data_IF_539058603025
#
_entry.id   IF_539058603025
#
_cell.length_a   1.000
_cell.length_b   1.000
_cell.length_c   1.000
_cell.angle_alpha   90.00
_cell.angle_beta   90.00
_cell.angle_gamma   90.00
#
_symmetry.space_group_name_H-M   'P 1'
#
loop_
_entity.id
_entity.type
_entity.pdbx_description
1 polymer ?
#
# COMPACT_ATOMS: atom_id res chain seq x y z
N UNK A 1 9.20 13.73 6.07
CA UNK A 1 10.59 13.76 6.34
C UNK A 1 11.23 14.13 7.98
N UNK A 2 11.42 12.86 8.42
CA UNK A 2 11.70 12.68 10.06
C UNK A 2 13.17 12.88 9.79
N UNK A 3 13.69 13.84 10.62
CA UNK A 3 14.88 14.23 10.49
C UNK A 3 15.55 13.61 12.08
N UNK A 4 16.49 12.36 11.65
CA UNK A 4 17.13 11.90 12.91
C UNK A 4 18.75 12.53 12.59
N UNK A 5 19.23 13.20 13.36
CA UNK A 5 20.58 13.53 13.60
C UNK A 5 21.63 12.47 13.94
N UNK A 6 22.51 12.54 13.36
CA UNK A 6 23.83 11.32 13.97
C UNK A 6 24.80 12.29 13.98
N UNK A 7 25.87 11.84 14.77
CA UNK A 7 26.69 12.58 15.32
C UNK A 7 28.27 13.21 14.37
N UNK A 8 28.15 12.82 13.06
CA UNK A 8 29.52 12.82 12.10
C UNK A 8 28.86 13.70 10.97
N UNK A 9 27.90 14.89 10.88
CA UNK A 9 28.03 15.78 9.75
C UNK A 9 28.33 15.29 8.23
N UNK A 10 27.68 14.46 7.76
CA UNK A 10 28.11 13.77 6.11
C UNK A 10 26.29 13.13 6.49
N UNK A 11 25.68 13.93 5.34
CA UNK A 11 24.22 13.90 4.62
C UNK A 11 24.79 12.63 3.40
N UNK A 12 24.52 11.59 4.63
CA UNK A 12 24.08 10.52 3.72
C UNK A 12 22.67 10.15 3.84
N UNK A 13 22.20 10.50 2.25
CA UNK A 13 20.67 10.34 2.11
C UNK A 13 20.25 9.13 1.97
N UNK A 14 19.98 8.17 3.22
CA UNK A 14 19.94 7.15 3.18
C UNK A 14 19.03 6.43 1.70
N UNK A 15 19.82 5.20 1.47
CA UNK A 15 18.87 5.38 0.09
C UNK A 15 17.45 4.59 0.70
N UNK A 16 16.78 5.66 0.08
CA UNK A 16 15.20 5.07 0.12
C UNK A 16 15.33 3.77 -0.68
N UNK A 17 15.03 2.43 0.35
CA UNK A 17 15.02 1.13 0.21
C UNK A 17 13.76 1.03 -1.39
N UNK A 18 14.21 1.10 -2.16
CA UNK A 18 13.38 1.32 -3.57
C UNK A 18 12.02 0.73 -3.57
N UNK A 19 11.69 -0.58 -2.26
CA UNK A 19 10.18 -0.92 -2.21
C UNK A 19 9.62 0.13 -1.35
N UNK A 20 9.72 1.32 -0.88
CA UNK A 20 8.78 2.26 0.06
C UNK A 20 7.79 2.81 -1.03
N UNK A 21 8.33 3.24 -2.15
CA UNK A 21 7.35 3.54 -3.62
C UNK A 21 6.37 2.16 -3.20
N UNK A 22 6.21 1.22 -3.51
CA UNK A 22 5.14 0.15 -4.05
C UNK A 22 4.34 0.23 -2.94
N UNK A 23 4.68 0.55 -1.47
CA UNK A 23 3.62 0.31 -0.16
C UNK A 23 3.61 2.28 -0.22
N UNK A 24 3.53 3.24 -0.91
CA UNK A 24 3.30 4.17 -0.76
C UNK A 24 2.24 4.15 -2.24
N UNK A 25 2.31 3.25 -2.68
CA UNK A 25 1.21 3.09 -4.28
C UNK A 25 -0.08 2.29 -4.22
N UNK A 26 0.43 1.18 -2.75
CA UNK A 26 -0.76 0.10 -2.19
C UNK A 26 -1.63 1.04 -1.95
N UNK A 27 -1.02 2.44 -0.72
CA UNK A 27 -2.11 3.33 0.26
C UNK A 27 -2.75 3.84 -0.90
N UNK A 28 -2.68 4.49 -2.04
CA UNK A 28 -2.82 4.87 -3.33
C UNK A 28 -3.90 4.65 -3.51
N UNK A 29 -3.77 3.12 -3.83
CA UNK A 29 -4.89 2.11 -4.56
C UNK A 29 -5.73 1.92 -3.66
N UNK A 30 -6.00 2.02 -1.88
CA UNK A 30 -6.30 1.70 -0.97
C UNK A 30 -6.62 -0.13 -0.92
N UNK A 31 -4.97 -0.66 -1.14
CA UNK A 31 -4.86 -1.96 -0.75
C UNK A 31 -3.74 -2.39 1.01
N UNK A 32 -4.61 -3.16 1.79
CA UNK A 32 -3.81 -3.64 2.65
C UNK A 32 -2.31 -4.43 2.18
N UNK A 33 -1.08 -3.28 1.75
CA UNK A 33 0.03 -4.08 1.83
C UNK A 33 0.54 -4.14 3.31
N UNK A 34 1.27 -5.42 2.90
CA UNK A 34 1.83 -5.98 4.49
C UNK A 34 3.09 -5.93 5.25
N UNK A 35 3.72 -5.61 5.97
CA UNK A 35 4.71 -5.07 6.72
C UNK A 35 6.37 -5.70 6.22
N UNK A 36 5.99 -7.31 5.86
CA UNK A 36 7.15 -8.04 5.52
C UNK A 36 7.31 -7.54 3.84
N UNK A 37 8.53 -7.39 3.40
CA UNK A 37 9.21 -7.29 2.23
C UNK A 37 10.52 -7.99 1.70
N UNK A 38 10.53 -8.35 0.71
CA UNK A 38 12.05 -9.02 0.03
C UNK A 38 12.41 -7.75 -0.75
N UNK A 39 13.61 -8.12 -0.46
CA UNK A 39 14.57 -7.33 -1.48
C UNK A 39 15.97 -7.96 -1.55
N UNK A 40 16.24 -8.67 -2.54
CA UNK A 40 17.37 -9.29 -2.70
C UNK A 40 18.25 -8.39 -3.14
N UNK A 41 19.56 -8.52 -2.87
CA UNK A 41 20.75 -7.66 -4.08
C UNK A 41 21.14 -8.96 -4.63
N UNK A 42 22.16 -8.22 -5.64
CA UNK A 42 22.22 -9.39 -7.54
C UNK A 42 21.86 -10.61 -7.18
N UNK A 43 20.46 -10.47 -7.70
CA UNK A 43 19.10 -10.99 -7.93
C UNK A 43 20.05 -12.12 -8.97
N UNK A 44 20.74 -11.68 -10.11
CA UNK A 44 21.89 -12.86 -11.07
C UNK A 44 22.52 -14.10 -10.55
N UNK A 45 22.75 -13.81 -9.05
CA UNK A 45 23.23 -14.90 -8.51
C UNK A 45 22.37 -15.58 -7.95
N UNK A 46 21.42 -15.54 -7.69
CA UNK A 46 20.52 -16.58 -6.68
C UNK A 46 19.78 -17.38 -7.81
N UNK A 47 19.66 -17.31 -9.18
CA UNK A 47 18.97 -17.77 -9.66
C UNK A 47 20.01 -19.30 -10.45
N UNK A 48 19.80 -20.48 -10.10
CA UNK A 48 20.06 -21.41 -11.28
C UNK A 48 20.15 -21.36 -13.15
N UNK A 49 20.75 -22.64 -13.40
CA UNK A 49 20.78 -22.49 -15.09
C UNK A 49 19.07 -22.67 -15.56
N UNK A 50 18.34 -23.38 -14.49
CA UNK A 50 17.22 -23.54 -15.24
C UNK A 50 15.74 -22.33 -15.07
N UNK A 51 16.38 -21.79 -14.14
CA UNK A 51 15.61 -20.08 -13.72
C UNK A 51 15.27 -20.56 -12.50
N UNK A 52 15.19 -21.55 -11.53
CA UNK A 52 14.92 -21.34 -10.09
C UNK A 52 16.18 -20.65 -8.85
N UNK A 53 15.52 -20.39 -8.15
CA UNK A 53 15.59 -19.55 -6.96
C UNK A 53 16.95 -20.84 -6.19
N UNK A 54 18.47 -20.14 -5.81
CA UNK A 54 19.18 -21.64 -4.83
C UNK A 54 18.23 -21.78 -3.80
N UNK A 55 18.50 -22.51 -3.32
CA UNK A 55 18.13 -22.49 -1.68
C UNK A 55 18.98 -21.20 -0.99
N UNK A 56 18.67 -20.35 -0.52
CA UNK A 56 19.27 -19.09 0.27
C UNK A 56 18.71 -18.27 0.89
N UNK A 57 19.39 -17.76 2.14
CA UNK A 57 18.47 -16.85 2.94
C UNK A 57 17.60 -15.89 2.42
N UNK A 58 17.68 -15.59 1.17
CA UNK A 58 16.71 -14.68 0.40
C UNK A 58 15.49 -15.81 -0.10
N UNK A 59 15.65 -16.38 -0.37
CA UNK A 59 14.62 -17.80 -0.78
C UNK A 59 13.81 -17.74 0.68
N UNK A 60 13.98 -17.98 1.76
CA UNK A 60 13.91 -18.33 3.21
C UNK A 60 12.81 -16.86 3.75
N UNK A 61 13.29 -16.01 2.93
CA UNK A 61 12.93 -14.32 3.27
C UNK A 61 11.26 -14.23 1.99
N UNK A 62 11.25 -14.53 1.24
CA UNK A 62 10.43 -14.75 0.32
C UNK A 62 9.58 -15.88 0.79
N UNK A 63 9.88 -17.00 1.40
CA UNK A 63 8.72 -17.80 1.95
C UNK A 63 8.12 -16.90 3.16
N UNK A 64 8.41 -16.59 3.52
CA UNK A 64 7.96 -15.52 5.04
C UNK A 64 6.77 -14.67 4.53
N UNK A 65 7.84 -13.78 3.29
CA UNK A 65 6.23 -13.02 2.58
C UNK A 65 5.43 -13.49 2.63
N UNK A 66 5.32 -14.57 1.94
CA UNK A 66 4.16 -15.06 1.06
C UNK A 66 3.83 -16.17 2.16
N UNK A 67 4.22 -16.32 3.28
CA UNK A 67 3.17 -16.89 4.70
C UNK A 67 2.12 -15.61 5.31
N UNK A 68 2.72 -14.38 5.36
CA UNK A 68 2.15 -13.52 5.87
C UNK A 68 1.38 -13.27 4.93
N UNK A 69 1.41 -12.87 3.85
CA UNK A 69 0.37 -12.64 2.94
C UNK A 69 -0.55 -13.41 2.62
N UNK A 70 -0.73 -14.80 3.17
CA UNK A 70 -1.66 -15.95 3.21
C UNK A 70 -2.23 -15.50 3.96
N UNK A 71 -1.92 -15.02 5.56
CA UNK A 71 -2.15 -14.81 6.29
C UNK A 71 -2.92 -13.86 6.86
N UNK A 72 -2.80 -13.04 6.58
CA UNK A 72 -3.31 -11.43 6.05
C UNK A 72 -4.40 -11.85 5.01
N UNK A 73 -4.60 -12.57 4.34
CA UNK A 73 -5.74 -12.78 3.19
C UNK A 73 -6.82 -13.19 3.55
N UNK A 74 -6.28 -14.64 4.68
CA UNK A 74 -7.48 -15.13 5.02
C UNK A 74 -7.86 -14.16 6.36
N UNK A 75 -7.66 -13.42 7.51
CA UNK A 75 -7.73 -12.80 8.61
C UNK A 75 -8.95 -11.45 7.46
N UNK A 76 -8.30 -10.84 6.12
CA UNK A 76 -9.35 -9.74 5.77
C UNK A 76 -9.92 -10.59 4.76
N UNK A 77 -10.30 -11.78 4.30
CA UNK A 77 -11.20 -12.32 3.31
C UNK A 77 -12.64 -12.12 4.05
N UNK A 78 -13.37 -12.23 4.93
CA UNK A 78 -14.43 -12.11 5.22
C UNK A 78 -14.69 -10.66 5.67
N UNK A 79 -14.14 -9.74 6.38
CA UNK A 79 -14.59 -8.57 6.55
C UNK A 79 -14.26 -7.44 5.58
N UNK A 80 -13.83 -7.43 3.97
CA UNK A 80 -13.78 -6.29 3.32
C UNK A 80 -15.02 -5.89 2.96
N UNK A 81 -16.34 -6.09 3.15
CA UNK A 81 -17.62 -5.18 3.23
C UNK A 81 -17.80 -4.43 4.09
N UNK A 82 -16.86 -4.46 5.67
CA UNK A 82 -16.90 -4.11 6.56
C UNK A 82 -16.03 -2.65 6.28
N UNK A 83 -14.47 -3.43 5.66
CA UNK A 83 -13.33 -2.71 6.15
C UNK A 83 -13.46 -1.52 4.90
N UNK A 84 -14.23 -1.51 3.92
CA UNK A 84 -14.61 -0.50 2.40
C UNK A 84 -15.52 0.50 3.16
N UNK A 85 -16.30 0.02 4.36
CA UNK A 85 -17.43 1.37 4.61
C UNK A 85 -16.58 2.45 5.29
N UNK A 86 -17.09 3.53 4.63
CA UNK A 86 -16.77 4.36 5.25
C UNK A 86 -17.79 5.81 5.73
N UNK A 87 -17.32 6.08 6.75
CA UNK A 87 -18.33 7.21 7.66
C UNK A 87 -18.71 8.58 6.64
N UNK A 88 -17.40 8.93 5.80
CA UNK A 88 -17.89 9.49 4.47
C UNK A 88 -18.82 9.15 3.87
N UNK A 89 -18.44 8.35 2.72
CA UNK A 89 -19.68 7.80 2.17
C UNK A 89 -21.13 7.28 2.74
N UNK A 90 -21.02 7.19 3.98
CA UNK A 90 -22.70 7.18 4.47
C UNK A 90 -23.38 8.68 4.51
N UNK A 91 -22.52 9.39 4.90
CA UNK A 91 -22.59 11.05 5.07
C UNK A 91 -23.24 11.41 3.96
N UNK A 92 -22.80 11.04 2.64
CA UNK A 92 -22.95 11.48 1.38
C UNK A 92 -24.21 10.64 0.97
N UNK A 93 -24.90 9.80 1.05
CA UNK A 93 -25.87 9.17 1.06
C UNK A 93 -26.96 9.20 1.65
N UNK A 94 -26.66 10.04 3.15
CA UNK A 94 -28.00 10.32 4.27
C UNK A 94 -28.09 11.72 3.99
N UNK A 95 -27.57 12.65 3.04
CA UNK A 95 -27.82 13.69 2.49
C UNK A 95 -29.58 13.87 2.26
N UNK A 96 -30.76 14.68 2.82
CA UNK A 96 -32.04 14.75 2.08
C UNK A 96 -32.39 15.03 0.43
N UNK A 97 -32.30 14.28 0.10
CA UNK A 97 -33.53 14.46 -1.53
C UNK A 97 -33.39 15.77 -1.75
N UNK A 98 -33.60 16.95 -0.97
CA UNK A 98 -34.25 18.12 -0.89
C UNK A 98 -32.85 19.38 -1.39
N UNK A 99 -31.79 18.74 -0.45
CA UNK A 99 -30.26 19.31 -0.49
C UNK A 99 -29.56 18.94 -2.16
N UNK A 100 -29.89 17.62 -2.46
CA UNK A 100 -28.99 17.58 -3.36
C UNK A 100 -29.78 18.18 -4.97
N UNK A 101 -31.30 18.18 -5.22
CA UNK A 101 -31.40 18.84 -6.49
C UNK A 101 -31.49 20.50 -6.40
N UNK A 102 -31.17 21.32 -4.42
CA UNK A 102 -30.87 22.46 -4.99
C UNK A 102 -29.76 22.93 -5.79
N UNK A 103 -28.43 22.00 -4.88
CA UNK A 103 -26.91 21.70 -5.88
C UNK A 103 -27.20 22.04 -7.21
N UNK A 104 -27.68 20.78 -7.63
CA UNK A 104 -26.97 20.77 -8.84
C UNK A 104 -28.20 21.65 -10.08
N UNK A 105 -28.66 22.40 -9.36
CA UNK A 105 -29.55 24.02 -9.73
C UNK A 105 -28.76 24.92 -9.50
N UNK A 106 -27.80 25.29 -8.67
CA UNK A 106 -27.32 25.94 -8.61
C UNK A 106 -25.66 25.57 -9.58
N UNK A 107 -25.82 24.68 -9.70
CA UNK A 107 -24.49 24.47 -10.77
C UNK A 107 -24.88 24.54 -11.92
N UNK A 108 -25.79 24.33 -12.44
CA UNK A 108 -26.27 24.60 -13.86
C UNK A 108 -26.40 25.90 -13.81
N UNK A 109 -27.18 27.23 -12.89
CA UNK A 109 -27.14 28.07 -13.30
C UNK A 109 -25.64 29.32 -13.14
N UNK A 110 -24.72 28.57 -12.24
CA UNK A 110 -23.58 29.07 -12.09
C UNK A 110 -22.34 29.08 -13.25
N UNK A 111 -22.65 28.08 -14.24
CA UNK A 111 -22.05 27.63 -15.78
C UNK A 111 -22.83 28.66 -16.92
N UNK A 112 -23.59 29.03 -16.63
CA UNK A 112 -24.07 30.11 -18.18
C UNK A 112 -23.38 31.31 -18.09
#
# INVERSE_FOLDING_TARGET
MTHARYPTGKRVVQPIQRNQTHHILGQWIRTFTIPNQSSEAKAWQEFDENGRMKPSAWYARIVDVTEELFKVTLLLKGYTGYLAYRHSASKESHQPLPARINQEKSDIWNHR
#
